data_IF_709405861784
#
_entry.id   IF_709405861784
#
_cell.length_a   1.000
_cell.length_b   1.000
_cell.length_c   1.000
_cell.angle_alpha   90.00
_cell.angle_beta   90.00
_cell.angle_gamma   90.00
#
_symmetry.space_group_name_H-M   'P 1'
#
loop_
_entity.id
_entity.type
_entity.pdbx_description
1 polymer ?
#
# COMPACT_ATOMS: atom_id res chain seq x y z
N UNK A 1 -1.08 23.39 31.80
CA UNK A 1 -0.14 22.07 31.80
C UNK A 1 -0.95 20.66 31.34
N UNK A 2 -0.86 19.87 29.79
CA UNK A 2 -2.04 18.85 29.43
C UNK A 2 -1.76 18.14 30.62
N UNK A 3 -0.66 17.39 31.29
CA UNK A 3 -0.63 16.64 32.01
C UNK A 3 -0.34 17.18 33.43
N UNK A 4 -0.80 16.36 34.22
CA UNK A 4 -0.73 16.64 35.76
C UNK A 4 0.78 16.00 36.31
N UNK A 5 1.22 14.86 35.49
CA UNK A 5 2.82 14.63 35.57
C UNK A 5 3.08 14.18 34.34
N UNK A 6 4.51 14.28 34.67
CA UNK A 6 5.30 14.17 33.14
C UNK A 6 5.59 12.33 33.06
N UNK A 7 4.84 11.21 33.07
CA UNK A 7 4.73 10.12 32.76
C UNK A 7 4.07 9.50 32.30
N UNK A 8 4.49 8.87 31.40
CA UNK A 8 3.78 7.88 30.33
C UNK A 8 2.39 7.27 30.75
N UNK A 9 2.40 7.19 32.26
CA UNK A 9 1.35 6.79 32.29
C UNK A 9 -0.28 8.16 32.25
N UNK A 10 0.47 8.86 32.57
CA UNK A 10 -0.56 9.79 32.21
C UNK A 10 -0.82 10.52 31.28
N UNK A 11 0.07 10.04 30.06
CA UNK A 11 0.35 10.40 28.73
C UNK A 11 -1.12 9.20 28.57
N UNK A 12 -0.76 8.26 28.96
CA UNK A 12 -1.48 6.96 28.33
C UNK A 12 -3.69 7.53 29.04
N UNK A 13 -3.61 7.92 30.05
CA UNK A 13 -4.85 8.18 30.86
C UNK A 13 -5.75 9.77 29.98
N UNK A 14 -4.76 10.63 29.49
CA UNK A 14 -5.01 11.73 29.23
C UNK A 14 -5.68 11.26 27.42
N UNK A 15 -4.93 10.51 26.98
CA UNK A 15 -4.94 9.96 25.82
C UNK A 15 -6.35 9.54 25.51
N UNK A 16 -6.78 8.61 26.49
CA UNK A 16 -7.99 7.41 26.88
C UNK A 16 -9.18 8.63 26.88
N UNK A 17 -9.06 9.63 27.90
CA UNK A 17 -9.93 10.46 28.33
C UNK A 17 -10.10 11.31 26.79
N UNK A 18 -9.55 11.72 26.27
CA UNK A 18 -9.27 12.64 25.21
C UNK A 18 -10.10 12.21 23.58
N UNK A 19 -9.78 10.85 23.75
CA UNK A 19 -9.88 10.46 22.52
C UNK A 19 -11.02 8.86 22.25
N UNK A 20 -11.62 8.59 23.08
CA UNK A 20 -12.37 7.01 23.55
C UNK A 20 -13.66 7.16 22.95
N UNK A 21 -13.87 8.75 22.01
CA UNK A 21 -15.21 8.51 21.70
C UNK A 21 -15.08 8.39 20.20
N UNK A 22 -13.84 8.54 20.03
CA UNK A 22 -12.83 8.46 18.44
C UNK A 22 -12.58 7.20 17.83
N UNK A 23 -11.64 6.49 19.11
CA UNK A 23 -10.88 5.42 19.33
C UNK A 23 -11.48 4.54 19.71
N UNK A 24 -11.21 2.80 19.48
CA UNK A 24 -11.33 2.16 20.60
C UNK A 24 -10.06 1.84 21.50
N UNK A 25 -10.36 1.69 22.92
CA UNK A 25 -8.92 1.22 23.10
C UNK A 25 -7.95 0.87 23.40
N UNK A 26 -7.75 -0.47 22.21
CA UNK A 26 -6.81 -1.71 21.85
C UNK A 26 -5.83 -0.25 20.87
N UNK A 27 -7.12 0.71 20.16
CA UNK A 27 -6.42 1.76 18.88
C UNK A 27 -5.58 2.23 19.80
N UNK A 28 -6.29 3.68 20.86
CA UNK A 28 -5.29 4.25 21.84
C UNK A 28 -4.12 3.67 21.87
N UNK A 29 -3.87 2.13 22.91
CA UNK A 29 -2.75 1.98 23.41
C UNK A 29 -2.08 1.25 22.46
N UNK A 30 -2.64 1.33 21.38
CA UNK A 30 -1.60 1.12 19.63
C UNK A 30 -0.90 2.18 19.49
N UNK A 31 -1.65 3.07 19.67
CA UNK A 31 -1.16 4.55 19.11
C UNK A 31 0.01 4.80 19.85
N UNK A 32 -0.23 5.07 21.21
CA UNK A 32 0.39 5.19 21.97
C UNK A 32 1.76 4.70 22.29
N UNK A 33 1.09 3.27 22.05
CA UNK A 33 2.74 2.27 22.19
C UNK A 33 4.03 2.70 20.78
N UNK A 34 3.14 2.99 19.92
CA UNK A 34 3.74 3.27 18.07
C UNK A 34 4.68 4.68 18.25
N UNK A 35 3.68 5.21 19.22
CA UNK A 35 4.56 6.97 19.03
C UNK A 35 5.44 7.07 20.44
N UNK A 36 5.37 6.22 21.39
CA UNK A 36 6.55 6.13 21.82
C UNK A 36 7.58 5.46 22.06
N UNK A 37 7.93 4.12 21.11
CA UNK A 37 8.80 3.39 20.80
C UNK A 37 9.44 4.89 19.54
N UNK A 38 8.79 4.99 18.60
CA UNK A 38 9.60 6.03 17.94
C UNK A 38 10.32 7.46 18.52
N UNK A 39 9.33 8.39 19.63
CA UNK A 39 9.58 9.54 19.85
C UNK A 39 11.29 9.11 20.62
N UNK A 40 11.02 7.84 21.74
CA UNK A 40 12.19 7.29 22.61
C UNK A 40 13.59 6.59 21.80
N UNK A 41 13.08 6.17 21.22
CA UNK A 41 14.22 5.27 20.07
C UNK A 41 14.26 4.35 20.41
N UNK A 42 13.23 3.83 21.34
CA UNK A 42 13.27 1.89 21.88
C UNK A 42 12.33 0.83 20.97
N UNK A 43 12.91 0.01 21.70
CA UNK A 43 12.20 -1.16 21.28
C UNK A 43 10.98 -1.40 22.07
N UNK A 44 10.16 -2.22 21.11
CA UNK A 44 8.90 -2.66 21.71
C UNK A 44 9.38 -3.72 22.75
N UNK A 45 10.50 -3.92 23.56
CA UNK A 45 9.93 -4.86 24.45
C UNK A 45 11.10 -3.48 25.66
N UNK A 46 11.78 -2.61 25.45
CA UNK A 46 11.57 -1.50 26.35
C UNK A 46 10.30 -0.90 26.33
N UNK A 47 9.69 -0.97 25.42
CA UNK A 47 8.32 0.12 25.59
C UNK A 47 7.77 -0.39 27.38
N UNK A 48 7.51 -1.69 27.32
CA UNK A 48 6.79 -2.46 28.66
C UNK A 48 7.81 -1.66 30.04
N UNK A 49 9.45 -1.37 30.03
CA UNK A 49 9.46 -0.82 31.21
C UNK A 49 9.75 0.77 31.24
N UNK A 50 9.48 1.25 30.28
CA UNK A 50 9.64 2.76 30.18
C UNK A 50 8.11 3.63 31.10
N UNK A 51 7.21 2.76 31.30
CA UNK A 51 5.87 3.27 31.50
C UNK A 51 6.05 4.03 32.64
N UNK A 52 6.88 4.52 33.87
CA UNK A 52 7.03 5.27 35.28
C UNK A 52 8.62 5.83 34.83
N UNK A 53 9.10 6.10 33.55
CA UNK A 53 9.94 6.71 33.34
C UNK A 53 9.49 8.20 33.24
N UNK A 54 10.17 9.40 33.77
CA UNK A 54 9.92 11.08 33.60
C UNK A 54 10.16 11.23 31.62
N UNK A 55 9.32 11.96 31.30
CA UNK A 55 9.31 12.54 29.85
C UNK A 55 9.72 14.19 30.18
N UNK A 56 10.26 14.14 29.04
CA UNK A 56 10.93 15.54 28.85
C UNK A 56 10.49 16.30 28.62
N UNK A 57 10.34 17.68 28.50
CA UNK A 57 9.55 18.39 27.84
C UNK A 57 8.94 18.52 26.50
N UNK A 58 10.59 18.35 25.89
CA UNK A 58 10.11 18.23 24.30
C UNK A 58 9.39 16.99 24.24
N UNK A 59 8.93 16.00 24.59
CA UNK A 59 8.83 14.43 24.68
C UNK A 59 7.02 15.15 24.96
N UNK A 60 6.92 15.55 26.23
CA UNK A 60 5.32 16.38 26.16
C UNK A 60 4.73 17.12 25.38
N UNK A 61 5.37 17.68 24.50
CA UNK A 61 5.13 18.42 23.54
C UNK A 61 4.87 17.76 22.21
N UNK A 62 5.35 16.46 22.30
CA UNK A 62 5.59 15.67 20.76
C UNK A 62 4.13 14.93 20.92
N UNK A 63 3.82 14.40 22.26
CA UNK A 63 2.66 14.25 22.62
C UNK A 63 1.09 14.99 22.27
N UNK A 64 1.44 16.08 22.83
CA UNK A 64 0.36 17.12 22.32
C UNK A 64 -0.19 17.36 21.53
N UNK A 65 1.05 17.76 20.16
CA UNK A 65 0.74 17.58 19.00
C UNK A 65 0.35 15.91 18.14
N UNK A 66 0.95 15.44 18.49
CA UNK A 66 0.22 13.86 18.30
C UNK A 66 -1.49 14.03 18.56
N UNK A 67 -1.67 14.31 19.93
CA UNK A 67 -2.81 13.80 20.80
C UNK A 67 -4.28 15.47 19.88
N UNK A 68 -3.29 16.44 19.38
CA UNK A 68 -4.43 17.63 18.62
C UNK A 68 -4.33 16.90 17.35
N UNK A 69 -3.47 16.15 16.51
CA UNK A 69 -3.71 15.60 15.17
C UNK A 69 -4.56 14.70 15.31
N UNK A 70 -4.47 13.84 16.23
CA UNK A 70 -5.46 12.14 16.80
C UNK A 70 -6.94 13.37 16.75
N UNK A 71 -7.02 14.29 17.81
CA UNK A 71 -8.63 14.51 17.45
C UNK A 71 -8.90 15.25 16.45
N UNK A 72 -8.30 15.10 15.23
CA UNK A 72 -8.73 15.84 14.52
C UNK A 72 -9.22 14.55 13.20
N UNK A 73 -9.10 13.37 13.41
CA UNK A 73 -9.00 12.05 12.87
C UNK A 73 -7.90 11.58 12.15
N UNK A 74 -6.20 12.69 11.98
CA UNK A 74 -5.13 12.02 11.37
C UNK A 74 -5.07 11.02 11.38
N UNK A 75 -4.37 9.85 10.08
CA UNK A 75 -4.74 8.98 10.12
C UNK A 75 -2.99 8.99 11.50
N UNK A 76 -2.83 8.10 12.05
CA UNK A 76 -1.81 7.94 13.54
C UNK A 76 -0.49 7.70 12.42
N UNK A 77 -0.24 6.65 11.07
CA UNK A 77 0.74 6.65 10.12
C UNK A 77 1.15 7.76 9.51
N UNK A 78 0.45 8.76 9.18
CA UNK A 78 1.27 10.05 8.68
C UNK A 78 1.30 11.18 10.17
N UNK A 79 0.97 10.55 11.07
CA UNK A 79 1.40 11.13 12.78
C UNK A 79 3.06 11.04 12.88
N UNK A 80 3.31 9.70 12.84
CA UNK A 80 4.53 8.84 12.78
C UNK A 80 5.45 9.35 11.57
N UNK A 81 4.69 9.62 10.43
CA UNK A 81 5.37 9.71 9.23
C UNK A 81 6.32 8.23 8.76
N UNK A 82 6.10 7.19 9.49
CA UNK A 82 6.00 5.85 8.97
C UNK A 82 5.53 4.99 9.19
N UNK A 83 5.28 3.71 8.12
CA UNK A 83 4.57 2.45 8.46
C UNK A 83 5.15 0.96 7.88
N UNK A 84 4.57 0.16 8.86
CA UNK A 84 5.49 -0.99 8.81
C UNK A 84 4.96 -1.59 7.28
N UNK A 85 5.64 -2.28 6.95
CA UNK A 85 5.22 -3.01 5.77
C UNK A 85 5.84 -4.25 5.41
N UNK A 86 5.27 -5.52 5.41
CA UNK A 86 6.21 -6.41 5.86
C UNK A 86 7.43 -6.46 6.92
N UNK A 87 8.65 -6.63 6.74
CA UNK A 87 9.56 -6.16 7.79
C UNK A 87 9.92 -4.90 7.18
N UNK A 88 9.40 -3.93 6.31
CA UNK A 88 9.95 -2.94 5.83
C UNK A 88 9.56 -1.12 6.16
N UNK A 89 10.23 -0.67 7.51
CA UNK A 89 9.98 0.69 7.59
C UNK A 89 10.19 1.71 6.42
N UNK A 90 8.36 2.06 6.12
CA UNK A 90 8.36 2.64 5.29
C UNK A 90 8.30 4.18 5.34
N UNK A 91 8.90 5.62 4.71
CA UNK A 91 8.24 6.87 5.43
C UNK A 91 6.54 6.65 4.30
N UNK A 92 5.89 7.95 5.19
CA UNK A 92 4.42 8.09 4.66
C UNK A 92 3.60 8.99 4.88
N UNK A 93 3.28 9.69 4.22
CA UNK A 93 2.70 10.82 4.29
C UNK A 93 1.69 11.05 3.29
N UNK A 94 0.67 12.42 3.43
CA UNK A 94 0.23 12.65 2.81
C UNK A 94 0.05 12.48 1.14
N UNK A 95 1.50 12.29 0.41
CA UNK A 95 1.46 12.14 -0.71
C UNK A 95 1.06 10.61 -1.36
N UNK A 96 0.86 10.05 -0.31
CA UNK A 96 0.60 8.28 -1.16
C UNK A 96 -0.56 7.88 0.26
N UNK A 97 -1.20 6.47 -1.07
CA UNK A 97 -2.15 5.75 -0.13
C UNK A 97 -1.46 5.09 1.33
N UNK A 98 -1.67 5.21 2.67
CA UNK A 98 -1.10 4.28 3.57
C UNK A 98 -1.30 2.64 3.15
N UNK A 99 -0.35 1.96 2.96
CA UNK A 99 0.01 0.49 3.17
C UNK A 99 -1.16 -0.33 3.78
N UNK A 100 -1.88 -1.12 3.09
CA UNK A 100 -3.00 -1.62 3.85
C UNK A 100 -2.10 -3.21 3.99
N UNK A 101 -2.93 -3.95 5.07
CA UNK A 101 -1.81 -5.07 5.52
C UNK A 101 -2.77 -6.74 4.52
N UNK A 102 -4.07 -5.99 3.43
CA UNK A 102 -4.56 -6.98 2.97
C UNK A 102 -3.51 -6.98 2.03
N UNK A 103 -3.05 -6.02 1.08
CA UNK A 103 -1.91 -5.78 0.24
C UNK A 103 -0.35 -6.30 0.77
N UNK A 104 -0.38 -6.78 1.76
CA UNK A 104 0.83 -7.95 1.64
C UNK A 104 0.50 -9.40 1.61
N UNK A 105 -0.57 -9.52 1.75
CA UNK A 105 -1.51 -11.12 1.28
C UNK A 105 -1.25 -10.88 -0.43
N UNK A 106 -1.69 -10.16 -1.13
CA UNK A 106 -1.17 -9.80 -2.64
C UNK A 106 0.36 -10.37 -2.69
N UNK A 107 1.23 -9.68 -1.94
CA UNK A 107 2.54 -9.92 -2.48
C UNK A 107 3.46 -11.21 -1.94
N UNK A 108 2.17 -11.79 -1.42
CA UNK A 108 2.81 -13.38 -0.68
C UNK A 108 2.13 -14.20 -1.63
N UNK A 109 1.10 -13.42 -2.35
CA UNK A 109 0.91 -14.57 -3.55
C UNK A 109 1.64 -14.89 -4.96
N UNK A 110 2.19 -13.63 -5.41
CA UNK A 110 3.19 -13.32 -6.07
C UNK A 110 4.38 -14.08 -5.38
N UNK A 111 4.92 -13.85 -4.74
CA UNK A 111 6.45 -14.38 -3.83
C UNK A 111 6.32 -16.10 -4.05
N UNK A 112 5.17 -16.48 -3.67
CA UNK A 112 4.78 -17.64 -3.36
C UNK A 112 4.88 -18.50 -4.97
N UNK A 113 4.45 -18.11 -6.28
CA UNK A 113 4.38 -18.40 -7.54
C UNK A 113 5.24 -17.93 -8.11
N UNK A 114 6.25 -16.97 -7.56
CA UNK A 114 7.58 -16.87 -8.40
C UNK A 114 8.83 -17.47 -7.90
N UNK A 115 8.79 -18.47 -6.85
CA UNK A 115 9.47 -18.55 -6.19
C UNK A 115 10.79 -19.93 -6.65
N UNK A 116 10.30 -20.32 -7.99
CA UNK A 116 11.23 -21.01 -8.89
C UNK A 116 11.76 -20.16 -10.00
N UNK A 117 11.57 -18.78 -9.71
CA UNK A 117 12.21 -18.01 -11.02
C UNK A 117 13.41 -17.26 -10.43
N UNK A 118 14.24 -17.46 -10.84
CA UNK A 118 16.05 -17.33 -10.46
C UNK A 118 16.02 -15.67 -10.49
N UNK A 119 15.64 -14.94 -11.56
CA UNK A 119 15.79 -13.63 -11.95
C UNK A 119 14.50 -12.76 -12.33
N UNK A 120 12.95 -12.90 -11.33
CA UNK A 120 12.18 -12.46 -12.19
C UNK A 120 12.20 -11.27 -12.73
N UNK A 121 11.44 -10.10 -13.42
CA UNK A 121 11.13 -9.24 -14.05
C UNK A 121 9.79 -9.05 -13.54
N UNK A 122 9.82 -7.67 -12.60
CA UNK A 122 8.34 -7.13 -12.46
C UNK A 122 8.38 -5.71 -12.38
N UNK A 123 7.17 -5.40 -12.55
CA UNK A 123 6.22 -4.51 -12.53
C UNK A 123 5.30 -4.11 -11.51
N UNK A 124 5.85 -3.15 -10.89
CA UNK A 124 4.50 -2.31 -10.14
C UNK A 124 3.90 -1.05 -10.22
N UNK A 125 2.70 -1.17 -11.19
CA UNK A 125 1.91 -0.16 -11.89
C UNK A 125 1.06 0.56 -10.67
N UNK A 126 0.72 1.75 -10.74
CA UNK A 126 0.01 2.49 -9.55
C UNK A 126 0.92 2.75 -7.56
N UNK A 127 2.19 2.65 -8.13
CA UNK A 127 3.00 1.88 -6.81
C UNK A 127 2.90 2.90 -5.92
N UNK A 128 2.71 3.91 -5.61
CA UNK A 128 1.97 5.07 -4.72
C UNK A 128 3.24 5.10 -3.90
N UNK A 129 3.29 4.36 -2.54
CA UNK A 129 4.89 4.63 -1.80
C UNK A 129 5.80 3.89 -2.04
N UNK A 130 5.55 2.70 -3.28
CA UNK A 130 6.29 1.88 -3.47
C UNK A 130 6.25 0.58 -2.49
N UNK A 131 5.53 0.33 -1.98
CA UNK A 131 5.42 -0.91 -0.51
C UNK A 131 5.43 -2.36 -1.46
N UNK A 132 4.57 -2.50 -2.63
CA UNK A 132 4.86 -3.51 -3.55
C UNK A 132 5.67 -3.60 -3.82
N UNK A 133 6.41 -3.02 -4.82
CA UNK A 133 7.70 -2.95 -5.59
C UNK A 133 8.68 -3.27 -4.58
N UNK A 134 8.75 -2.30 -3.46
CA UNK A 134 10.21 -2.52 -2.17
C UNK A 134 9.98 -3.79 -1.28
N UNK A 135 8.39 -4.20 -1.12
CA UNK A 135 8.55 -5.69 -0.05
C UNK A 135 9.00 -7.30 -1.53
N UNK A 136 8.78 -6.39 -2.39
CA UNK A 136 8.59 -7.94 -3.81
C UNK A 136 10.26 -8.11 -3.79
N UNK A 137 10.90 -6.77 -4.12
CA UNK A 137 12.55 -6.57 -3.92
C UNK A 137 13.26 -7.67 -2.86
N UNK A 138 12.89 -6.86 -1.58
CA UNK A 138 13.64 -7.22 -0.14
C UNK A 138 13.19 -9.30 -0.30
N UNK A 139 11.95 -9.54 -0.95
CA UNK A 139 12.00 -10.65 -0.81
C UNK A 139 12.64 -11.51 -1.97
N UNK A 140 13.09 -11.23 -2.78
CA UNK A 140 13.18 -11.79 -4.45
C UNK A 140 14.64 -11.08 -4.60
N UNK A 141 15.68 -10.89 -3.69
CA UNK A 141 16.87 -9.87 -4.23
C UNK A 141 17.66 -9.52 -5.57
N UNK A 142 17.35 -11.12 -6.34
CA UNK A 142 18.18 -10.84 -7.15
C UNK A 142 16.78 -10.78 -8.40
N UNK A 143 15.24 -10.51 -8.47
CA UNK A 143 14.70 -10.03 -9.19
C UNK A 143 15.15 -8.22 -9.86
N UNK A 144 14.53 -8.00 -10.68
CA UNK A 144 14.48 -6.85 -12.01
C UNK A 144 13.13 -6.63 -11.17
N UNK A 145 12.84 -5.43 -10.55
CA UNK A 145 12.07 -5.14 -10.16
C UNK A 145 11.91 -3.41 -10.60
N UNK A 146 10.74 -2.82 -11.32
CA UNK A 146 10.32 -1.92 -11.64
C UNK A 146 9.17 -1.18 -10.86
N UNK A 147 8.89 0.12 -10.63
CA UNK A 147 7.29 1.07 -10.36
C UNK A 147 7.56 1.99 -10.99
N UNK A 148 6.65 2.17 -11.61
CA UNK A 148 5.77 3.00 -12.04
C UNK A 148 4.55 3.83 -11.06
N UNK A 149 4.66 5.27 -11.69
CA UNK A 149 3.56 5.97 -10.58
C UNK A 149 3.15 7.33 -10.84
N UNK A 150 2.29 7.86 -11.51
CA UNK A 150 1.73 9.08 -12.17
C UNK A 150 2.17 10.52 -11.28
N UNK A 151 1.85 10.32 -9.89
CA UNK A 151 1.49 11.51 -9.22
C UNK A 151 3.53 11.87 -8.62
N UNK A 152 3.67 13.39 -9.47
CA UNK A 152 5.61 13.36 -8.70
C UNK A 152 5.53 13.13 -7.37
N UNK A 153 4.38 13.68 -6.42
CA UNK A 153 4.26 13.27 -5.10
C UNK A 153 4.39 12.49 -4.61
N UNK A 154 3.96 11.39 -4.97
CA UNK A 154 4.31 9.90 -4.62
C UNK A 154 5.24 9.44 -5.09
N UNK A 155 6.17 9.59 -6.40
CA UNK A 155 7.06 9.23 -6.86
C UNK A 155 8.58 10.10 -6.11
N UNK A 156 8.55 11.56 -4.98
CA UNK A 156 9.25 11.62 -4.27
C UNK A 156 8.99 10.64 -3.11
N UNK A 157 8.18 10.09 -2.91
CA UNK A 157 7.98 9.54 -1.21
C UNK A 157 8.39 8.13 -1.78
N UNK A 158 8.02 7.47 -2.59
CA UNK A 158 9.01 6.19 -3.53
C UNK A 158 10.04 5.97 -3.86
N UNK A 159 11.11 7.02 -3.67
CA UNK A 159 12.44 7.54 -3.91
C UNK A 159 12.58 7.97 -2.49
N UNK A 160 12.52 8.66 -1.73
CA UNK A 160 12.87 8.62 -0.35
C UNK A 160 12.63 7.07 0.22
N UNK A 161 11.57 5.99 0.00
CA UNK A 161 11.50 4.96 0.35
C UNK A 161 12.14 4.56 0.11
N UNK A 162 12.97 3.76 -1.47
CA UNK A 162 14.08 3.41 -2.06
C UNK A 162 15.12 3.36 -1.67
N UNK A 163 15.84 5.07 -0.93
CA UNK A 163 16.79 5.08 -0.52
C UNK A 163 16.98 4.29 1.57
N UNK A 164 15.52 4.70 1.93
CA UNK A 164 15.43 4.20 2.92
C UNK A 164 15.50 2.79 3.12
N UNK A 165 15.32 1.42 2.39
CA UNK A 165 15.44 1.15 2.48
C UNK A 165 16.76 0.18 1.97
N UNK A 166 17.50 0.67 1.39
CA UNK A 166 18.61 0.40 0.34
C UNK A 166 18.31 -0.98 -0.70
N UNK A 167 17.22 -0.82 -1.15
CA UNK A 167 16.88 -1.84 -2.39
C UNK A 167 16.87 -0.72 -3.57
N UNK A 168 17.08 -1.44 -4.61
CA UNK A 168 17.41 -0.89 -6.18
C UNK A 168 15.99 -1.31 -6.94
N UNK A 169 15.06 -0.38 -7.10
CA UNK A 169 14.15 -0.16 -8.03
C UNK A 169 14.52 0.36 -9.58
N UNK A 170 13.90 -0.06 -10.70
CA UNK A 170 13.73 0.92 -11.67
C UNK A 170 12.66 1.77 -11.51
N UNK A 171 12.92 3.40 -11.42
CA UNK A 171 11.25 3.96 -10.98
C UNK A 171 11.22 4.80 -12.26
N UNK A 172 9.76 5.04 -12.72
CA UNK A 172 8.99 5.86 -13.81
C UNK A 172 8.26 6.51 -13.68
N UNK A 173 8.29 7.86 -13.80
CA UNK A 173 6.63 8.34 -14.12
C UNK A 173 5.82 7.74 -15.00
N UNK A 174 4.61 7.54 -14.96
CA UNK A 174 3.91 7.09 -15.84
C UNK A 174 1.96 7.16 -15.67
N UNK A 175 1.44 7.42 -16.42
CA UNK A 175 0.38 7.43 -16.33
C UNK A 175 -0.33 6.46 -17.00
N UNK A 176 -0.63 5.30 -16.40
CA UNK A 176 -1.28 4.30 -17.14
C UNK A 176 -2.47 4.31 -18.14
N UNK A 177 -2.72 5.32 -18.00
CA UNK A 177 -4.09 5.05 -18.68
C UNK A 177 -3.70 6.20 -20.15
N UNK A 178 -2.40 6.29 -19.98
CA UNK A 178 -1.88 7.12 -21.57
C UNK A 178 -0.59 6.26 -22.17
N UNK A 179 -1.46 6.20 -23.39
CA UNK A 179 -0.79 4.62 -24.17
C UNK A 179 1.00 5.28 -24.80
N UNK A 180 1.21 6.48 -24.74
CA UNK A 180 3.15 6.74 -25.23
C UNK A 180 3.69 7.11 -23.97
N UNK A 181 2.87 6.53 -23.02
CA UNK A 181 4.12 6.33 -21.58
C UNK A 181 4.34 4.77 -21.66
N UNK A 182 3.84 4.24 -22.36
CA UNK A 182 4.56 2.35 -22.62
C UNK A 182 5.48 2.69 -23.45
N UNK A 183 5.79 3.13 -24.23
CA UNK A 183 6.73 3.45 -25.61
C UNK A 183 8.04 2.91 -24.99
N UNK A 184 8.35 3.06 -23.71
CA UNK A 184 9.74 2.57 -23.48
C UNK A 184 9.94 1.35 -23.08
N UNK A 185 8.85 0.42 -22.66
CA UNK A 185 8.72 -0.54 -22.40
C UNK A 185 9.28 -1.99 -23.59
N UNK A 186 9.89 -2.77 -23.54
CA UNK A 186 10.05 -3.97 -24.05
C UNK A 186 8.95 -4.87 -24.07
N UNK A 187 8.09 -4.91 -25.63
CA UNK A 187 7.37 -6.12 -25.41
C UNK A 187 7.96 -7.39 -25.23
N UNK A 188 7.27 -8.30 -24.45
CA UNK A 188 7.29 -9.86 -23.75
C UNK A 188 8.46 -9.39 -22.75
N UNK A 189 8.90 -8.58 -21.91
CA UNK A 189 9.96 -8.45 -21.07
C UNK A 189 9.46 -9.01 -19.95
N UNK A 190 8.34 -9.07 -19.41
CA UNK A 190 8.11 -8.66 -17.96
C UNK A 190 7.46 -10.21 -17.29
N UNK A 191 7.88 -10.85 -16.49
CA UNK A 191 7.28 -11.75 -15.77
C UNK A 191 6.40 -11.94 -14.89
N UNK A 192 5.92 -10.48 -14.41
CA UNK A 192 4.82 -10.30 -13.27
C UNK A 192 4.60 -9.19 -13.60
N UNK A 193 2.84 -8.67 -13.40
CA UNK A 193 3.04 -7.35 -13.82
C UNK A 193 1.99 -7.30 -12.39
N UNK A 194 2.14 -6.13 -10.98
CA UNK A 194 0.97 -5.91 -10.24
C UNK A 194 0.72 -4.75 -10.09
N UNK A 195 -0.44 -4.85 -9.68
CA UNK A 195 -1.08 -3.21 -9.52
C UNK A 195 -2.03 -2.85 -8.25
N UNK A 196 -1.97 -2.12 -7.33
CA UNK A 196 -3.44 -1.71 -6.83
C UNK A 196 -3.61 -0.36 -7.03
N UNK A 197 -4.62 -0.50 -7.94
CA UNK A 197 -4.45 0.97 -8.69
C UNK A 197 -6.17 1.76 -8.15
N UNK A 198 -6.17 2.74 -8.34
CA UNK A 198 -7.91 3.81 -7.70
C UNK A 198 -8.60 2.77 -8.38
N UNK A 199 -9.74 2.05 -7.56
CA UNK A 199 -11.09 1.34 -7.42
C UNK A 199 -11.95 1.76 -7.20
N UNK A 200 -12.26 3.29 -6.61
CA UNK A 200 -13.50 2.90 -6.03
C UNK A 200 -14.19 4.19 -6.76
N UNK A 201 -15.54 3.67 -7.13
CA UNK A 201 -16.82 4.51 -7.55
C UNK A 201 -16.81 5.45 -6.57
N UNK A 202 -16.73 6.73 -7.81
CA UNK A 202 -17.03 8.05 -6.72
C UNK A 202 -18.43 8.23 -5.84
N UNK A 203 -19.60 7.57 -5.93
CA UNK A 203 -20.72 7.25 -5.52
C UNK A 203 -20.56 6.32 -4.36
N UNK A 204 -19.16 5.68 -3.87
CA UNK A 204 -19.44 5.15 -3.19
C UNK A 204 -18.26 6.20 -1.80
N UNK A 205 -18.03 7.24 -2.75
CA UNK A 205 -17.46 8.49 -1.86
C UNK A 205 -18.13 8.51 -0.08
N UNK A 206 -19.17 8.52 0.01
CA UNK A 206 -19.93 8.56 1.53
C UNK A 206 -19.97 7.32 2.36
N UNK A 207 -19.43 6.57 1.49
CA UNK A 207 -19.41 5.28 2.33
C UNK A 207 -18.24 5.26 3.34
N UNK A 208 -17.01 6.12 3.02
CA UNK A 208 -15.72 5.83 3.08
C UNK A 208 -15.62 6.78 4.63
N UNK A 209 -14.65 6.09 5.72
CA UNK A 209 -14.77 6.82 6.68
C UNK A 209 -13.74 8.33 6.19
N UNK A 210 -14.54 9.24 7.25
CA UNK A 210 -14.17 10.61 7.04
C UNK A 210 -12.60 10.98 7.16
N UNK A 211 -11.62 10.30 8.09
CA UNK A 211 -10.42 10.21 7.66
C UNK A 211 -9.80 10.18 6.41
N UNK A 212 -10.24 9.45 5.94
CA UNK A 212 -9.59 8.86 4.68
C UNK A 212 -9.98 9.64 3.92
N UNK A 213 -10.78 10.30 3.79
CA UNK A 213 -11.59 11.14 2.36
C UNK A 213 -10.70 12.93 2.97
N UNK A 214 -9.96 13.16 3.88
CA UNK A 214 -9.81 14.14 4.35
C UNK A 214 -8.28 14.37 4.60
N UNK A 215 -7.45 12.59 4.36
CA UNK A 215 -6.40 13.30 4.62
C UNK A 215 -5.23 12.16 3.39
N UNK A 216 -6.06 10.81 2.80
CA UNK A 216 -5.29 10.45 1.83
C UNK A 216 -5.41 11.14 0.27
N UNK A 217 -4.61 10.22 -0.64
CA UNK A 217 -4.65 11.32 -1.74
C UNK A 217 -5.80 10.70 -2.42
N UNK A 218 -7.07 11.42 -2.50
CA UNK A 218 -8.48 11.26 -3.30
C UNK A 218 -7.70 10.34 -4.78
N UNK A 219 -7.29 10.86 -4.88
CA UNK A 219 -6.58 10.22 -6.61
C UNK A 219 -6.15 8.42 -6.54
N UNK A 220 -5.68 8.47 -5.36
CA UNK A 220 -5.12 6.71 -5.30
C UNK A 220 -6.31 5.97 -4.81
N UNK A 221 -7.65 6.75 -5.06
CA UNK A 221 -9.04 6.18 -4.18
C UNK A 221 -9.77 5.89 -5.43
N UNK A 222 -10.32 7.23 -5.94
CA UNK A 222 -11.55 7.19 -6.83
C UNK A 222 -11.21 6.98 -8.08
N UNK A 223 -12.32 6.45 -8.63
CA UNK A 223 -12.24 6.35 -10.23
C UNK A 223 -13.94 6.95 -10.85
N UNK A 224 -14.22 7.15 -11.89
CA UNK A 224 -15.01 7.59 -12.53
C UNK A 224 -16.62 7.19 -12.49
N UNK A 225 -18.10 6.97 -11.99
CA UNK A 225 -18.87 6.34 -11.71
C UNK A 225 -19.06 5.45 -13.09
N UNK A 226 -18.66 6.11 -13.97
CA UNK A 226 -19.10 5.69 -15.67
C UNK A 226 -18.23 4.50 -15.94
N UNK A 227 -16.98 4.27 -15.54
CA UNK A 227 -16.16 3.57 -16.00
C UNK A 227 -15.21 2.93 -14.75
N UNK A 228 -15.75 2.41 -13.55
CA UNK A 228 -15.05 1.59 -12.78
C UNK A 228 -13.90 0.26 -12.72
N UNK A 229 -13.82 0.05 -14.23
CA UNK A 229 -12.67 -0.85 -14.62
C UNK A 229 -11.60 -0.19 -15.17
N UNK A 230 -12.02 0.75 -15.64
CA UNK A 230 -10.98 1.85 -16.67
C UNK A 230 -9.63 1.36 -16.47
N UNK A 231 -9.22 1.37 -15.14
CA UNK A 231 -7.63 0.83 -15.01
C UNK A 231 -6.81 -0.39 -15.00
N UNK A 232 -7.78 -1.23 -14.24
CA UNK A 232 -8.08 -2.74 -15.10
C UNK A 232 -7.38 -3.00 -16.24
N UNK A 233 -9.02 -2.56 -16.58
CA UNK A 233 -9.04 -3.06 -18.20
C UNK A 233 -7.68 -2.59 -18.92
N UNK A 234 -7.09 -1.13 -18.65
CA UNK A 234 -5.80 -0.97 -19.43
C UNK A 234 -4.74 -1.30 -19.43
N UNK A 235 -4.63 -2.00 -17.87
CA UNK A 235 -3.76 -2.41 -17.51
C UNK A 235 -3.69 -3.75 -17.81
N UNK A 236 -4.37 -4.50 -17.72
CA UNK A 236 -4.92 -5.84 -18.91
C UNK A 236 -4.32 -6.39 -20.11
N UNK A 237 -5.32 -5.00 -20.90
CA UNK A 237 -4.73 -4.77 -22.24
C UNK A 237 -3.27 -4.66 -22.66
N UNK A 238 -2.86 -3.69 -22.13
CA UNK A 238 -1.42 -3.64 -21.59
C UNK A 238 -0.01 -5.15 -21.42
N UNK A 239 -0.55 -5.43 -20.43
CA UNK A 239 -0.18 -6.72 -20.14
C UNK A 239 -0.19 -7.87 -21.07
N UNK A 240 -0.74 -7.96 -21.97
CA UNK A 240 -0.84 -9.22 -22.90
C UNK A 240 0.00 -8.37 -23.63
N UNK A 241 0.67 -7.43 -24.27
CA UNK A 241 1.84 -6.86 -25.39
C UNK A 241 3.17 -6.73 -24.44
N UNK A 242 2.91 -6.67 -22.98
CA UNK A 242 4.52 -6.42 -22.39
C UNK A 242 4.84 -7.79 -21.32
N UNK A 243 4.01 -8.56 -21.25
CA UNK A 243 3.71 -10.19 -20.61
C UNK A 243 4.57 -10.85 -21.20
N UNK A 244 5.51 -11.85 -20.51
CA UNK A 244 6.00 -12.98 -21.36
C UNK A 244 4.91 -13.77 -21.27
N UNK A 245 5.16 -14.72 -22.56
CA UNK A 245 4.48 -15.83 -22.47
C UNK A 245 3.89 -16.44 -20.75
N UNK A 246 3.03 -17.12 -20.98
CA UNK A 246 2.55 -17.35 -19.00
C UNK A 246 3.13 -16.48 -18.26
N UNK A 247 3.52 -15.25 -18.23
CA UNK A 247 3.43 -14.15 -17.58
C UNK A 247 2.39 -13.65 -16.46
N UNK A 248 2.43 -13.61 -15.65
CA UNK A 248 1.02 -13.04 -14.69
C UNK A 248 1.00 -11.60 -14.45
N UNK A 249 -0.75 -11.56 -14.54
CA UNK A 249 -1.02 -10.09 -14.15
C UNK A 249 -1.64 -10.62 -12.44
N UNK A 250 -1.28 -9.09 -11.73
CA UNK A 250 -2.19 -9.64 -10.30
C UNK A 250 -3.03 -8.07 -10.13
N UNK A 251 -3.71 -8.21 -9.50
CA UNK A 251 -4.58 -7.07 -8.95
C UNK A 251 -5.01 -6.76 -7.46
N UNK A 252 -4.61 -6.00 -7.06
CA UNK A 252 -5.59 -5.55 -5.69
C UNK A 252 -7.16 -5.11 -6.25
N UNK A 253 -8.20 -5.85 -5.62
CA UNK A 253 -9.22 -5.59 -6.45
C UNK A 253 -10.53 -5.00 -5.13
N UNK A 254 -11.58 -4.44 -5.85
CA UNK A 254 -13.03 -3.63 -4.87
C UNK A 254 -13.61 -5.35 -5.37
N UNK A 255 -14.01 -5.49 -3.95
CA UNK A 255 -15.09 -6.88 -3.77
C UNK A 255 -16.38 -6.56 -4.59
N UNK A 256 -17.13 -5.56 -4.60
CA UNK A 256 -18.23 -5.41 -5.51
C UNK A 256 -17.72 -5.71 -7.53
N UNK A 257 -16.19 -5.57 -7.56
CA UNK A 257 -16.37 -6.16 -8.85
C UNK A 257 -15.70 -7.45 -9.39
N UNK A 258 -15.80 -8.33 -8.80
CA UNK A 258 -15.08 -9.26 -8.65
C UNK A 258 -15.77 -10.03 -9.76
N UNK A 259 -17.18 -9.59 -10.57
CA UNK A 259 -17.81 -10.66 -11.22
C UNK A 259 -17.26 -10.19 -12.80
N UNK A 260 -17.16 -8.92 -12.64
CA UNK A 260 -16.69 -7.66 -13.97
C UNK A 260 -15.21 -7.88 -14.45
N UNK A 261 -14.75 -7.96 -13.30
CA UNK A 261 -13.17 -8.39 -13.65
C UNK A 261 -13.04 -9.58 -13.90
N UNK A 262 -13.89 -10.87 -13.69
CA UNK A 262 -13.71 -11.82 -14.37
C UNK A 262 -14.24 -12.10 -15.93
N UNK A 263 -14.91 -11.22 -16.23
CA UNK A 263 -15.80 -10.97 -17.52
C UNK A 263 -14.53 -10.46 -18.38
N UNK A 264 -14.25 -9.44 -17.86
CA UNK A 264 -13.02 -8.76 -18.21
C UNK A 264 -11.74 -9.33 -18.62
N UNK A 265 -11.36 -10.09 -17.96
CA UNK A 265 -10.10 -10.48 -18.25
C UNK A 265 -10.69 -11.74 -19.38
N UNK A 266 -11.35 -12.43 -18.92
CA UNK A 266 -11.68 -13.67 -20.07
C UNK A 266 -12.17 -13.19 -21.36
N UNK A 267 -12.41 -12.38 -21.35
CA UNK A 267 -12.85 -11.48 -22.74
C UNK A 267 -11.45 -10.84 -23.32
N UNK A 268 -10.62 -10.61 -22.32
CA UNK A 268 -9.25 -10.51 -23.15
C UNK A 268 -8.57 -11.46 -23.38
N UNK A 269 -8.94 -12.71 -23.34
CA UNK A 269 -7.96 -13.65 -23.35
C UNK A 269 -6.93 -14.30 -22.06
N UNK A 270 -6.93 -14.30 -21.12
CA UNK A 270 -6.52 -14.51 -20.38
C UNK A 270 -6.70 -15.65 -19.33
N UNK A 271 -6.15 -16.60 -19.18
CA UNK A 271 -6.52 -18.14 -19.08
C UNK A 271 -5.80 -17.91 -17.25
N UNK A 272 -6.36 -19.19 -16.41
CA UNK A 272 -5.78 -19.81 -15.07
C UNK A 272 -6.05 -18.26 -14.51
N UNK A 273 -7.55 -17.78 -14.69
CA UNK A 273 -8.07 -16.38 -13.56
C UNK A 273 -8.16 -17.13 -12.30
N UNK A 274 -7.49 -16.40 -11.23
CA UNK A 274 -7.86 -16.77 -9.46
C UNK A 274 -8.38 -15.68 -9.12
N UNK A 275 -9.05 -16.20 -8.01
CA UNK A 275 -10.11 -14.77 -7.23
C UNK A 275 -9.50 -15.28 -5.60
N UNK A 276 -8.87 -14.36 -4.55
CA UNK A 276 -8.18 -14.97 -3.58
C UNK A 276 -9.46 -13.65 -2.69
N UNK A 277 -9.65 -14.55 -1.36
CA UNK A 277 -9.98 -13.54 -0.43
C UNK A 277 -9.29 -13.03 0.96
N UNK A 278 -9.31 -12.04 0.98
CA UNK A 278 -8.62 -11.76 2.40
C UNK A 278 -8.45 -12.06 3.45
N UNK A 279 -8.23 -11.82 4.49
CA UNK A 279 -8.10 -12.54 6.15
C UNK A 279 -9.60 -12.34 6.82
N UNK A 280 -10.10 -11.23 6.31
CA UNK A 280 -11.85 -10.92 6.12
C UNK A 280 -12.90 -11.74 5.86
N UNK A 281 -12.28 -12.70 4.65
CA UNK A 281 -12.98 -13.16 4.04
C UNK A 281 -13.39 -12.63 2.71
N UNK A 282 -13.36 -11.25 2.10
CA UNK A 282 -13.80 -10.43 1.34
C UNK A 282 -13.11 -10.89 -0.02
N UNK A 283 -13.58 -10.63 -1.59
CA UNK A 283 -12.68 -10.99 -2.66
C UNK A 283 -11.47 -9.49 -2.83
N UNK A 284 -10.27 -9.86 -2.65
CA UNK A 284 -9.56 -8.69 -2.49
C UNK A 284 -8.58 -8.84 -3.70
N UNK A 285 -8.01 -9.77 -4.30
CA UNK A 285 -6.71 -10.35 -5.17
C UNK A 285 -6.97 -11.20 -6.56
N UNK A 286 -6.90 -10.61 -7.29
CA UNK A 286 -7.11 -11.86 -8.60
C UNK A 286 -6.06 -11.43 -9.71
N UNK A 287 -5.77 -13.07 -9.95
CA UNK A 287 -4.57 -13.09 -10.91
C UNK A 287 -5.22 -13.63 -12.44
N UNK A 288 -4.30 -13.43 -13.19
CA UNK A 288 -4.91 -13.82 -14.56
C UNK A 288 -3.18 -14.28 -15.47
N UNK A 289 -3.08 -14.97 -16.59
CA UNK A 289 -2.01 -15.51 -16.96
C UNK A 289 -1.94 -15.60 -18.24
N UNK A 290 -1.00 -14.63 -19.25
CA UNK A 290 -1.22 -14.94 -20.27
C UNK A 290 -0.85 -16.22 -20.93
N UNK A 291 -1.48 -16.78 -21.99
CA UNK A 291 -1.67 -18.01 -23.05
C UNK A 291 -0.24 -18.48 -23.43
N UNK A 292 0.25 -19.03 -23.49
CA UNK A 292 1.31 -19.99 -23.79
C UNK A 292 1.03 -20.47 -25.68
N UNK A 293 1.69 -19.56 -25.67
CA UNK A 293 1.30 -19.71 -27.53
C UNK A 293 1.18 -21.32 -27.66
N UNK A 294 -0.04 -21.94 -28.01
CA UNK A 294 -0.17 -23.35 -28.60
C UNK A 294 0.06 -23.55 -30.10
N UNK A 295 0.98 -23.43 -30.75
CA UNK A 295 1.25 -23.58 -32.21
C UNK A 295 0.23 -23.48 -33.17
N UNK A 296 0.20 -22.24 -33.88
CA UNK A 296 -0.48 -22.31 -35.59
C UNK A 296 0.38 -23.49 -35.73
N UNK A 297 -0.47 -24.95 -36.40
CA UNK A 297 -0.10 -25.89 -37.02
C UNK A 297 -0.82 -25.66 -38.17
#
# INVERSE_FOLDING_TARGET
MFVQANSLEEIKRYFNSELSNLYTESEIKLIIKELTIKRLNISPLEFILVSRERLSESDLLFYYDALKRLRNQEPFQYILGEVWFYDLNLKIDSRALIPRPETEELVDWIKTDLKNHSQPTIMDLCSGSGCIALALKSLMLESNCSAAEYSEDALSLLRENTKRTNLSLDISKMDVLNEDDYSYLAPNSFDCWVSNPPYIPTREKSLMAPNVLKYEPLMALFVADEDPLIFYRVIAEKALVYLKKEGVLYFEINENLTVSMLTLLEGLGFVNIEVRKDLQGKDRMMKAQTVSSHHES
#
